data_IF_836113466021
#
_entry.id   IF_836113466021
#
_cell.length_a   1.000
_cell.length_b   1.000
_cell.length_c   1.000
_cell.angle_alpha   90.00
_cell.angle_beta   90.00
_cell.angle_gamma   90.00
#
_symmetry.space_group_name_H-M   'P 1'
#
loop_
_entity.id
_entity.type
_entity.pdbx_description
1 polymer ?
#
# COMPACT_ATOMS: atom_id res chain seq x y z
N UNK A 1 -2.87 -1.83 -15.89
CA UNK A 1 -1.27 -1.15 -16.16
C UNK A 1 -0.77 -1.30 -14.43
N UNK A 2 0.55 -1.50 -14.12
CA UNK A 2 0.87 -1.13 -13.67
C UNK A 2 1.86 -0.35 -13.05
N UNK A 3 1.67 -0.17 -11.55
CA UNK A 3 2.57 1.19 -11.04
C UNK A 3 3.64 0.90 -10.36
N UNK A 4 4.58 1.58 -10.71
CA UNK A 4 6.41 0.99 -10.03
C UNK A 4 6.27 1.67 -8.47
N UNK A 5 7.34 1.63 -7.14
CA UNK A 5 7.57 1.80 -6.33
C UNK A 5 7.83 3.27 -6.03
N UNK A 6 8.14 4.22 -7.35
CA UNK A 6 8.51 5.64 -7.56
C UNK A 6 7.40 6.52 -8.02
N UNK A 7 6.44 5.25 -9.10
CA UNK A 7 5.41 6.24 -9.59
C UNK A 7 4.44 7.28 -8.28
N UNK A 8 4.02 8.44 -8.85
CA UNK A 8 2.99 9.38 -8.22
C UNK A 8 1.37 9.33 -8.77
N UNK A 9 0.73 9.17 -8.12
CA UNK A 9 -0.93 9.56 -8.38
C UNK A 9 -1.66 10.32 -9.15
N UNK A 10 -1.77 10.28 -10.34
CA UNK A 10 -1.95 11.12 -11.53
C UNK A 10 -3.39 11.38 -10.97
N UNK A 11 -4.24 11.92 -10.82
CA UNK A 11 -5.35 12.27 -10.68
C UNK A 11 -6.66 12.32 -11.81
N UNK A 12 -5.66 12.30 -13.43
CA UNK A 12 -6.40 12.92 -14.66
C UNK A 12 -6.25 10.91 -15.15
N UNK A 13 -5.61 10.21 -14.70
CA UNK A 13 -5.46 8.80 -15.26
C UNK A 13 -6.85 8.30 -15.13
N UNK A 14 -7.17 7.04 -16.02
CA UNK A 14 -8.35 6.63 -16.19
C UNK A 14 -8.59 5.84 -14.91
N UNK A 15 -7.26 5.07 -14.12
CA UNK A 15 -7.59 4.39 -12.64
C UNK A 15 -7.29 5.19 -11.67
N UNK A 16 -8.40 4.73 -10.89
CA UNK A 16 -8.92 5.50 -9.92
C UNK A 16 -7.78 5.93 -8.81
N UNK A 17 -7.94 6.93 -8.25
CA UNK A 17 -6.64 7.43 -7.04
C UNK A 17 -6.08 5.93 -5.88
N UNK A 18 -7.35 5.60 -5.49
CA UNK A 18 -7.04 4.08 -4.52
C UNK A 18 -6.45 3.05 -5.06
N UNK A 19 -6.76 2.78 -6.55
CA UNK A 19 -6.09 1.58 -7.54
C UNK A 19 -4.30 1.89 -7.59
N UNK A 20 -4.63 3.33 -7.77
CA UNK A 20 -3.21 3.75 -8.08
C UNK A 20 -2.01 3.64 -6.94
N UNK A 21 -2.58 3.80 -5.75
CA UNK A 21 -1.73 3.97 -4.88
C UNK A 21 -1.75 2.58 -4.23
N UNK A 22 -2.33 1.75 -4.26
CA UNK A 22 -2.27 0.07 -3.73
C UNK A 22 -1.74 -0.35 -4.93
N UNK A 23 -1.38 0.31 -5.92
CA UNK A 23 -0.35 -0.74 -6.93
C UNK A 23 1.13 -0.22 -6.71
N UNK A 24 1.28 1.11 -6.15
CA UNK A 24 2.58 1.62 -5.96
C UNK A 24 2.97 1.40 -4.39
N UNK A 25 1.69 0.82 -3.49
CA UNK A 25 2.12 0.38 -2.59
C UNK A 25 2.65 -0.91 -2.86
N UNK A 26 1.72 -1.57 -3.06
CA UNK A 26 2.72 -2.96 -3.39
C UNK A 26 3.88 -3.33 -3.90
N UNK A 27 4.24 -2.46 -4.92
CA UNK A 27 5.59 -2.54 -5.68
C UNK A 27 6.83 -1.91 -4.74
N UNK A 28 6.45 -0.92 -3.69
CA UNK A 28 7.50 -0.44 -2.55
C UNK A 28 7.57 -1.72 -1.78
N UNK A 29 6.17 -2.69 -1.36
CA UNK A 29 6.56 -3.63 -0.74
C UNK A 29 7.62 -4.91 -1.26
N UNK A 30 7.00 -5.09 -2.29
CA UNK A 30 7.86 -5.67 -3.50
C UNK A 30 9.25 -5.75 -3.44
N UNK A 31 9.90 -4.33 -3.64
CA UNK A 31 11.26 -3.85 -3.73
C UNK A 31 11.77 -3.78 -2.29
N UNK A 32 11.06 -4.02 -1.02
CA UNK A 32 11.66 -3.61 0.37
C UNK A 32 11.70 -2.63 0.99
N UNK A 33 11.00 -1.82 0.49
CA UNK A 33 10.93 -0.44 0.88
C UNK A 33 10.74 -0.46 2.75
N UNK A 34 9.59 -1.91 3.06
CA UNK A 34 9.21 -1.87 4.55
C UNK A 34 9.46 -3.66 4.51
N UNK A 35 10.60 -3.97 5.50
CA UNK A 35 10.71 -5.47 5.52
C UNK A 35 9.29 -6.09 6.57
N UNK A 36 9.36 -7.33 6.01
CA UNK A 36 8.22 -8.02 6.61
C UNK A 36 8.14 -7.50 8.50
N UNK A 37 7.06 -7.88 8.80
CA UNK A 37 6.57 -7.27 10.20
C UNK A 37 7.28 -6.09 10.81
N UNK A 38 7.12 -5.06 9.60
CA UNK A 38 7.92 -4.07 10.12
C UNK A 38 6.49 -3.02 9.45
N UNK A 39 6.04 -1.56 9.72
CA UNK A 39 4.69 -0.90 9.85
C UNK A 39 5.72 0.23 8.50
N UNK A 40 4.50 0.01 7.57
CA UNK A 40 4.17 1.16 6.50
C UNK A 40 3.98 2.57 7.27
N UNK A 41 4.15 3.61 6.62
CA UNK A 41 3.91 4.85 6.83
C UNK A 41 2.66 5.20 7.33
N UNK A 42 2.25 5.61 8.59
CA UNK A 42 0.41 5.97 8.84
C UNK A 42 -0.27 6.99 7.34
N UNK A 43 -1.30 6.11 7.89
CA UNK A 43 -2.33 7.05 6.88
C UNK A 43 -1.95 8.32 6.90
N UNK A 44 -2.35 9.47 7.96
CA UNK A 44 -1.66 10.86 7.39
C UNK A 44 -0.21 11.05 6.73
N UNK A 45 0.34 10.41 7.13
CA UNK A 45 1.84 10.39 6.59
C UNK A 45 1.38 10.45 4.63
N UNK A 46 0.95 9.15 4.41
CA UNK A 46 0.91 8.97 3.02
C UNK A 46 -0.21 9.71 2.56
N UNK A 47 -1.40 10.08 3.24
CA UNK A 47 -1.68 11.01 2.55
C UNK A 47 -1.43 12.42 2.02
N UNK A 48 -0.70 12.95 3.06
CA UNK A 48 1.00 14.05 2.85
C UNK A 48 1.72 13.31 1.68
N UNK A 49 2.13 12.45 1.93
CA UNK A 49 2.93 12.06 0.14
C UNK A 49 2.32 11.82 -0.70
N UNK A 50 1.29 11.39 -0.72
CA UNK A 50 0.48 11.12 -1.93
C UNK A 50 -0.44 12.77 -2.53
N UNK A 51 -0.47 13.03 -1.65
CA UNK A 51 -1.64 13.97 -2.07
C UNK A 51 -3.45 13.43 -1.85
N UNK A 52 -3.59 12.51 -1.26
CA UNK A 52 -4.72 12.03 -1.78
C UNK A 52 -5.35 12.28 -0.10
N UNK A 53 -6.88 11.96 0.20
CA UNK A 53 -7.65 11.91 1.26
C UNK A 53 -7.58 10.83 2.14
N UNK A 54 -7.72 10.95 3.64
CA UNK A 54 -7.98 9.22 4.24
C UNK A 54 -8.53 8.49 3.98
N UNK A 55 -9.89 8.69 3.59
CA UNK A 55 -10.92 7.61 2.91
C UNK A 55 -10.09 6.88 1.28
N UNK A 56 -9.32 7.78 0.71
CA UNK A 56 -8.88 7.09 -0.03
C UNK A 56 -7.60 6.14 0.01
N UNK A 57 -6.94 6.88 1.13
CA UNK A 57 -6.13 5.83 1.67
C UNK A 57 -6.01 4.48 2.18
N UNK A 58 -6.92 5.05 2.91
CA UNK A 58 -7.78 3.61 3.30
C UNK A 58 -7.97 2.53 2.58
N UNK A 59 -8.84 3.01 1.81
CA UNK A 59 -9.42 2.39 0.23
C UNK A 59 -8.19 1.28 -0.14
N UNK A 60 -6.87 2.21 0.04
CA UNK A 60 -6.18 1.43 -0.72
C UNK A 60 -5.05 0.65 0.22
N UNK A 61 -4.74 0.60 1.36
CA UNK A 61 -4.45 -0.18 2.17
C UNK A 61 -5.54 -1.43 2.17
N UNK A 62 -6.74 -1.10 2.63
CA UNK A 62 -7.85 -2.12 2.24
C UNK A 62 -7.75 -3.27 1.27
N UNK A 63 -7.13 -2.85 -0.20
CA UNK A 63 -6.33 -3.75 -1.11
C UNK A 63 -5.89 -4.54 -0.60
N UNK A 64 -4.87 -3.86 -0.09
CA UNK A 64 -3.40 -4.60 0.21
C UNK A 64 -3.61 -5.80 1.26
N UNK A 65 -4.62 -5.07 2.49
CA UNK A 65 -5.03 -6.33 3.48
C UNK A 65 -5.61 -7.33 2.73
N UNK A 66 -6.85 -7.68 2.05
CA UNK A 66 -7.14 -8.55 0.96
C UNK A 66 -6.30 -9.24 0.51
N UNK A 67 -5.26 -8.69 -0.47
CA UNK A 67 -4.41 -9.48 -1.19
C UNK A 67 -3.36 -10.33 -0.05
N UNK A 68 -3.54 -10.09 1.16
CA UNK A 68 -2.79 -10.53 2.20
C UNK A 68 -1.28 -9.79 2.34
N UNK A 69 -1.16 -8.85 1.81
CA UNK A 69 0.18 -7.90 2.16
C UNK A 69 0.59 -7.51 3.29
N UNK A 70 -0.60 -6.82 3.70
CA UNK A 70 -1.22 -5.64 5.03
C UNK A 70 -1.36 -6.25 5.87
N UNK A 71 -1.45 -5.88 7.18
CA UNK A 71 -2.53 -6.17 8.39
C UNK A 71 -2.68 -5.02 8.92
N UNK A 72 -3.78 -4.24 9.78
CA UNK A 72 -3.96 -3.39 10.35
C UNK A 72 -3.78 -3.71 12.01
N UNK A 73 -2.76 -3.28 12.74
CA UNK A 73 -2.75 -3.89 14.43
C UNK A 73 -3.08 -2.49 15.08
N UNK A 74 -4.65 -2.35 15.31
CA UNK A 74 -4.97 -0.70 16.26
C UNK A 74 -4.74 -1.32 17.39
N UNK A 75 -3.66 0.26 18.16
CA UNK A 75 -3.37 1.22 17.30
C UNK A 75 -2.23 1.42 17.07
N UNK A 76 -1.73 0.12 16.75
CA UNK A 76 -0.04 0.20 16.45
C UNK A 76 -0.22 1.06 15.78
N UNK A 77 -0.51 0.47 14.39
CA UNK A 77 -0.54 1.08 12.70
C UNK A 77 -0.85 -0.56 12.07
N UNK A 78 -0.37 -0.41 10.25
CA UNK A 78 -0.08 -1.12 9.77
C UNK A 78 1.01 -1.79 9.14
N UNK A 79 1.17 -3.05 9.17
CA UNK A 79 2.16 -3.49 8.88
C UNK A 79 2.46 -4.32 8.21
N UNK A 80 3.05 -5.20 7.21
CA UNK A 80 3.56 -5.82 6.14
C UNK A 80 3.68 -7.34 7.29
N UNK A 81 3.16 -8.13 6.38
CA UNK A 81 2.46 -9.02 6.71
C UNK A 81 3.92 -10.00 6.18
N UNK A 82 4.38 -11.39 7.10
CA UNK A 82 5.45 -12.18 6.61
C UNK A 82 5.82 -12.55 4.82
N UNK A 83 4.42 -12.40 4.36
CA UNK A 83 4.57 -13.23 3.08
C UNK A 83 4.01 -11.57 2.43
N UNK A 84 4.89 -10.26 2.80
CA UNK A 84 3.89 -9.01 1.87
C UNK A 84 4.67 -9.18 0.74
N UNK A 85 6.21 -9.31 0.59
CA UNK A 85 6.77 -9.01 -1.05
C UNK A 85 6.13 -10.35 -2.07
N UNK A 86 5.39 -11.29 -1.33
CA UNK A 86 5.27 -12.49 -2.34
C UNK A 86 3.85 -12.67 -2.55
N UNK A 87 3.77 -12.77 -4.06
CA UNK A 87 2.61 -11.96 -3.94
C UNK A 87 1.41 -13.77 -4.04
N UNK A 88 1.90 -14.68 -4.01
CA UNK A 88 1.30 -16.08 -3.65
C UNK A 88 1.59 -16.98 -2.49
N UNK A 89 2.44 -16.63 -1.69
CA UNK A 89 2.53 -17.34 -0.96
C UNK A 89 2.47 -18.84 -1.27
N UNK A 90 2.22 -19.54 -1.73
CA UNK A 90 1.89 -20.77 -1.42
C UNK A 90 2.76 -21.86 -0.55
N UNK A 91 2.30 -22.36 -0.41
CA UNK A 91 2.69 -22.43 0.31
C UNK A 91 3.16 -23.13 0.70
#
# INVERSE_FOLDING_TARGET
MEFGPDDQVDREAPEPPFQQLAGILRARIQRGDWAPRRAIPSESALCKLYGLSRPTVRRSIAVLVAEGRLHVVHPRGTFVTERGGQADGDE
#
